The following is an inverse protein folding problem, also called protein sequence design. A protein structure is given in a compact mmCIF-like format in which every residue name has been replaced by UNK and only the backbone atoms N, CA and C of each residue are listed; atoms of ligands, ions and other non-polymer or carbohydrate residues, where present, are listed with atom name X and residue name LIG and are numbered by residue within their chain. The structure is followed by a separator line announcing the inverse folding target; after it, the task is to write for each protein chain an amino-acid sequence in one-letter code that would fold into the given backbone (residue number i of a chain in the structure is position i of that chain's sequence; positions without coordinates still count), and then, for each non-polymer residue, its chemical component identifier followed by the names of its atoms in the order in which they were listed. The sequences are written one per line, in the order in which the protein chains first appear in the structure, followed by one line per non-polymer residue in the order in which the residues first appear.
data_IF_961476957609
#
_entry.id   IF_961476957609
#
_cell.length_a   1.000
_cell.length_b   1.000
_cell.length_c   1.000
_cell.angle_alpha   90.00
_cell.angle_beta   90.00
_cell.angle_gamma   90.00
#
_symmetry.space_group_name_H-M   'P 1'
#
loop_
_entity.id
_entity.type
_entity.pdbx_description
1 polymer ?
#
# COMPACT_ATOMS: atom_id res chain seq x y z
N UNK A 1 6.66 6.46 -15.12
CA UNK A 1 6.22 7.47 -14.48
C UNK A 1 5.02 6.92 -13.05
N UNK A 2 4.98 7.64 -11.97
CA UNK A 2 4.03 7.45 -11.31
C UNK A 2 2.62 8.08 -11.79
N UNK A 3 1.64 7.16 -11.61
CA UNK A 3 0.23 7.69 -11.81
C UNK A 3 -0.35 8.09 -10.64
N UNK A 4 -1.32 9.20 -10.14
CA UNK A 4 -1.85 9.39 -9.47
C UNK A 4 -3.57 8.52 -9.56
N UNK A 5 -3.55 7.74 -8.52
CA UNK A 5 -4.59 7.06 -8.10
C UNK A 5 -6.11 7.65 -7.66
N UNK A 6 -5.20 8.21 -6.63
CA UNK A 6 -6.45 8.61 -5.19
C UNK A 6 -5.86 9.97 -4.63
N UNK A 7 -6.49 11.35 -4.21
CA UNK A 7 -6.05 12.15 -3.14
C UNK A 7 -7.08 12.41 -2.31
N UNK A 8 -7.04 12.11 -1.16
CA UNK A 8 -7.45 12.46 0.38
C UNK A 8 -7.04 11.67 1.32
N UNK A 9 -8.35 11.34 2.51
CA UNK A 9 -7.82 10.82 3.41
C UNK A 9 -8.69 9.43 3.42
N UNK A 10 -7.99 8.65 3.01
CA UNK A 10 -8.45 7.19 3.13
C UNK A 10 -6.89 6.26 3.60
N UNK A 11 -7.45 5.26 4.28
CA UNK A 11 -6.76 4.80 5.41
C UNK A 11 -5.99 3.60 4.96
N UNK A 12 -4.47 3.23 5.41
CA UNK A 12 -3.97 2.04 4.52
C UNK A 12 -4.11 1.23 6.02
N UNK A 13 -4.30 -0.30 6.25
CA UNK A 13 -4.17 -0.90 7.75
C UNK A 13 -2.76 -1.87 7.16
N UNK A 14 -2.02 -1.70 8.56
CA UNK A 14 -0.85 -2.15 8.40
C UNK A 14 -0.76 -3.23 9.55
N UNK A 15 0.07 -4.67 9.21
CA UNK A 15 -0.15 -5.64 10.46
C UNK A 15 1.47 -6.04 10.11
N UNK A 16 1.52 -5.91 12.30
CA UNK A 16 2.94 -6.32 12.53
C UNK A 16 3.34 -7.30 13.08
N UNK A 17 3.98 -8.18 13.39
CA UNK A 17 3.55 -9.24 14.37
C UNK A 17 2.62 -9.56 15.65
N UNK A 18 2.76 -8.54 16.02
CA UNK A 18 1.95 -8.29 17.60
C UNK A 18 0.93 -7.31 17.63
N UNK A 19 0.77 -6.38 16.19
CA UNK A 19 -0.12 -5.37 16.72
C UNK A 19 -0.58 -4.99 15.03
N UNK A 20 -2.03 -4.75 14.92
CA UNK A 20 -2.66 -3.88 13.58
C UNK A 20 -2.99 -2.55 13.74
N UNK A 21 -2.60 -1.95 13.00
CA UNK A 21 -3.39 -0.45 12.63
C UNK A 21 -3.59 0.30 11.39
N UNK A 22 -4.23 1.37 11.50
CA UNK A 22 -4.85 1.84 10.12
C UNK A 22 -4.45 3.11 10.33
N UNK A 23 -3.54 3.83 9.20
CA UNK A 23 -2.93 5.20 8.93
C UNK A 23 -3.32 5.81 7.67
N UNK A 24 -4.03 7.00 7.74
CA UNK A 24 -4.56 7.72 6.85
C UNK A 24 -3.58 7.75 6.07
N UNK A 25 -3.55 7.45 4.93
CA UNK A 25 -2.87 8.44 3.19
C UNK A 25 -3.60 9.68 2.91
N UNK A 26 -2.69 10.39 2.46
CA UNK A 26 -3.32 11.94 1.38
C UNK A 26 -2.87 11.13 0.06
N UNK A 27 -2.18 10.48 0.03
CA UNK A 27 -2.40 10.17 -1.51
C UNK A 27 -1.53 8.75 -1.97
N UNK A 28 -2.40 8.37 -3.47
CA UNK A 28 -2.10 6.91 -3.59
C UNK A 28 -1.97 7.07 -5.12
N UNK A 29 -0.44 6.00 -5.50
CA UNK A 29 0.20 6.33 -6.98
C UNK A 29 0.50 5.17 -7.28
N UNK A 30 0.37 4.80 -8.59
CA UNK A 30 0.94 3.15 -9.11
C UNK A 30 1.98 4.03 -10.14
N UNK A 31 2.85 2.95 -10.01
CA UNK A 31 3.86 2.90 -11.60
C UNK A 31 3.99 1.12 -12.00
N UNK A 32 3.62 1.32 -13.24
CA UNK A 32 4.33 -0.28 -14.19
C UNK A 32 5.32 0.36 -15.12
N UNK A 33 6.82 -0.47 -14.48
CA UNK A 33 7.56 -0.39 -15.56
C UNK A 33 8.45 -1.33 -15.75
N UNK A 34 9.19 -2.34 -16.70
CA UNK A 34 9.99 -3.31 -16.53
C UNK A 34 9.77 -4.53 -15.48
N UNK A 35 8.25 -5.28 -15.76
CA UNK A 35 7.49 -6.01 -14.96
C UNK A 35 7.56 -5.65 -13.70
N UNK A 36 7.82 -4.77 -13.04
CA UNK A 36 7.57 -4.25 -11.87
C UNK A 36 6.31 -3.70 -11.64
N UNK A 37 5.45 -3.84 -10.78
CA UNK A 37 4.46 -3.23 -10.56
C UNK A 37 4.16 -2.32 -9.04
N UNK A 38 4.21 -1.07 -9.21
CA UNK A 38 4.31 -0.78 -7.51
C UNK A 38 3.66 0.17 -7.19
N UNK A 39 3.16 -0.15 -6.09
CA UNK A 39 1.51 0.93 -5.50
C UNK A 39 1.99 1.74 -4.44
N UNK A 40 1.96 3.04 -4.35
CA UNK A 40 2.76 3.85 -3.36
C UNK A 40 1.76 4.85 -2.82
N UNK A 41 1.93 4.44 -1.47
CA UNK A 41 1.14 5.72 -0.27
C UNK A 41 1.86 6.76 -0.12
N UNK A 42 1.71 7.54 0.45
CA UNK A 42 2.00 8.55 1.47
C UNK A 42 1.21 9.16 2.78
N UNK A 43 1.84 8.52 3.72
CA UNK A 43 0.95 8.39 5.37
C UNK A 43 0.76 10.62 5.12
N UNK A 44 -0.50 10.10 6.09
CA UNK A 44 -0.80 11.57 6.75
C UNK A 44 -1.95 11.07 7.92
N UNK A 45 -0.92 10.92 9.06
CA UNK A 45 -1.52 10.21 10.30
C UNK A 45 -2.83 11.17 11.10
N UNK A 46 -4.07 11.15 11.12
CA UNK A 46 -5.08 12.30 11.17
C UNK A 46 -5.48 12.43 12.35
N UNK A 47 -4.80 11.94 13.67
CA UNK A 47 -4.99 12.05 15.01
C UNK A 47 -3.71 11.27 15.52
N UNK A 48 -3.87 11.89 16.95
CA UNK A 48 -2.39 11.46 17.79
C UNK A 48 -2.68 9.96 17.81
N UNK A 49 -3.49 8.83 17.82
CA UNK A 49 -2.81 7.65 18.04
C UNK A 49 -2.73 7.01 16.74
N UNK A 50 -2.91 7.46 15.65
CA UNK A 50 -2.30 6.77 14.08
C UNK A 50 -1.15 7.55 14.09
N UNK A 51 -0.43 8.54 14.94
CA UNK A 51 0.62 9.17 14.75
C UNK A 51 1.87 8.38 15.78
N UNK A 52 1.20 7.63 16.56
CA UNK A 52 1.68 6.51 17.48
C UNK A 52 2.06 5.37 16.56
N UNK A 53 0.80 5.42 16.14
CA UNK A 53 0.93 3.93 15.40
C UNK A 53 1.90 3.67 14.15
N UNK A 54 1.82 4.90 13.45
CA UNK A 54 2.52 5.57 12.85
C UNK A 54 4.37 4.97 13.22
N UNK A 55 4.79 5.17 14.15
CA UNK A 55 6.30 4.86 14.96
C UNK A 55 5.91 3.10 14.63
N UNK A 56 5.55 2.52 14.70
CA UNK A 56 5.67 1.05 14.22
C UNK A 56 6.47 0.66 13.29
N UNK A 57 5.60 1.29 12.14
CA UNK A 57 6.25 1.08 11.23
C UNK A 57 7.95 1.65 11.02
N UNK A 58 8.41 2.61 11.52
CA UNK A 58 9.89 2.56 11.79
C UNK A 58 10.66 1.90 12.59
N UNK A 59 10.02 0.98 13.27
CA UNK A 59 10.39 0.22 14.62
C UNK A 59 10.61 -1.40 14.68
N UNK A 60 8.65 -1.72 13.68
CA UNK A 60 8.71 -3.21 13.72
C UNK A 60 8.74 -3.55 12.56
N UNK A 61 8.95 -5.27 12.09
CA UNK A 61 8.94 -5.56 10.89
C UNK A 61 7.17 -5.96 10.29
N UNK A 62 6.86 -5.21 8.99
CA UNK A 62 5.57 -5.10 8.68
C UNK A 62 5.52 -6.31 7.76
N UNK A 63 4.64 -7.04 8.02
CA UNK A 63 4.32 -8.65 8.03
C UNK A 63 3.09 -8.59 6.74
N UNK A 64 2.22 -7.61 7.04
CA UNK A 64 1.03 -7.40 5.36
C UNK A 64 0.54 -6.31 5.88
N UNK A 65 0.10 -5.72 4.66
CA UNK A 65 -0.83 -4.34 4.53
C UNK A 65 -1.75 -4.83 3.90
N UNK A 66 -3.12 -3.68 3.67
CA UNK A 66 -4.59 -3.94 2.94
C UNK A 66 -5.29 -2.48 2.70
N UNK A 67 -5.78 -2.65 1.71
CA UNK A 67 -6.20 -1.46 1.12
C UNK A 67 -8.03 -1.78 0.60
N UNK A 68 -8.58 -1.57 1.46
CA UNK A 68 -10.18 -1.75 1.17
C UNK A 68 -11.14 -0.08 -0.04
N UNK A 69 -9.68 0.60 -0.33
CA UNK A 69 -10.87 1.98 -0.38
C UNK A 69 -10.80 0.88 -2.53
N UNK A 70 -12.04 1.05 -3.11
CA UNK A 70 -12.37 0.58 -3.93
C UNK A 70 -12.11 1.34 -5.47
N UNK A 71 -11.95 2.78 -5.34
CA UNK A 71 -11.40 3.26 -6.33
C UNK A 71 -9.57 3.17 -6.14
N UNK A 72 -8.96 3.04 -5.31
CA UNK A 72 -7.66 2.86 -5.22
C UNK A 72 -7.45 1.05 -5.71
N UNK A 73 -8.01 0.49 -5.14
CA UNK A 73 -8.33 -0.86 -5.68
C UNK A 73 -8.31 -1.30 -7.32
N UNK A 74 -9.36 -0.64 -7.77
CA UNK A 74 -9.69 -0.54 -9.37
C UNK A 74 -8.69 0.40 -10.09
N UNK A 75 -8.63 1.11 -9.53
CA UNK A 75 -7.31 2.02 -10.44
C UNK A 75 -5.61 1.32 -10.27
N UNK A 76 -5.68 0.54 -9.39
CA UNK A 76 -4.22 -0.26 -9.47
C UNK A 76 -4.35 -1.38 -10.48
N UNK A 77 -5.25 -2.29 -10.25
CA UNK A 77 -6.04 -2.91 -11.46
C UNK A 77 -6.33 -2.62 -12.96
N UNK A 78 -6.20 -1.87 -12.77
CA UNK A 78 -6.54 -1.31 -14.45
C UNK A 78 -5.50 -0.69 -14.93
N UNK A 79 -4.66 -0.28 -14.36
CA UNK A 79 -3.49 0.13 -14.56
C UNK A 79 -2.36 -0.53 -14.80
N UNK A 80 -2.54 -2.28 -13.77
CA UNK A 80 -1.85 -3.20 -14.22
C UNK A 80 -2.30 -3.87 -15.67
N UNK A 81 -3.38 -4.14 -15.69
CA UNK A 81 -3.97 -4.73 -16.37
C UNK A 81 -4.27 -3.87 -18.20
N UNK A 82 -3.99 -2.84 -18.08
CA UNK A 82 -3.27 -2.28 -19.18
C UNK A 82 -2.10 -1.69 -19.47
N UNK A 83 -1.13 -2.26 -18.91
CA UNK A 83 0.13 -2.12 -19.30
C UNK A 83 0.45 -4.07 -20.21
N UNK A 84 1.21 -3.83 -21.51
CA UNK A 84 1.62 -4.99 -22.25
C UNK A 84 2.96 -5.41 -21.39
N UNK A 85 2.78 -5.27 -20.26
CA UNK A 85 3.97 -5.71 -19.28
C UNK A 85 3.70 -7.26 -18.40
N UNK A 86 4.77 -8.36 -18.53
CA UNK A 86 4.30 -9.41 -17.91
C UNK A 86 5.25 -9.11 -16.34
N UNK A 87 3.99 -8.93 -15.30
CA UNK A 87 4.43 -8.09 -13.93
C UNK A 87 4.94 -9.64 -13.32
N UNK A 88 5.80 -9.50 -12.74
CA UNK A 88 6.90 -10.62 -12.11
C UNK A 88 7.46 -10.13 -10.54
N UNK A 89 7.40 -8.95 -10.68
CA UNK A 89 7.60 -8.26 -8.98
C UNK A 89 6.44 -7.10 -8.74
N UNK A 90 5.86 -7.53 -7.49
CA UNK A 90 5.38 -6.36 -6.83
C UNK A 90 5.64 -5.77 -5.79
N UNK A 91 5.71 -4.26 -5.93
CA UNK A 91 6.33 -3.44 -4.06
C UNK A 91 5.57 -2.93 -3.80
N UNK A 92 5.24 -2.39 -2.78
CA UNK A 92 4.83 -1.51 -2.05
C UNK A 92 5.96 -0.16 -1.32
N UNK A 93 5.33 0.80 -1.77
CA UNK A 93 6.55 1.71 -1.41
C UNK A 93 5.60 3.21 -0.41
N UNK A 94 6.02 3.36 0.77
CA UNK A 94 5.22 3.65 2.08
C UNK A 94 5.83 5.00 1.86
N UNK A 95 5.55 6.38 2.07
CA UNK A 95 6.44 7.18 2.31
C UNK A 95 5.67 8.10 3.96
N UNK A 96 6.44 7.82 4.78
CA UNK A 96 6.07 8.33 6.19
C UNK A 96 7.94 9.14 6.86
N UNK A 97 6.96 10.51 7.37
CA UNK A 97 8.08 10.99 7.73
C UNK A 97 9.14 11.65 7.58
N UNK A 98 9.24 11.93 6.18
CA UNK A 98 10.18 12.06 5.35
C UNK A 98 11.07 10.81 4.46
N UNK A 99 10.63 9.47 5.62
CA UNK A 99 11.10 8.45 5.17
C UNK A 99 10.50 7.47 3.97
N UNK A 100 11.04 7.08 3.19
CA UNK A 100 10.70 6.01 1.84
C UNK A 100 11.26 4.58 2.45
N UNK A 101 9.99 3.74 2.77
CA UNK A 101 10.48 2.44 2.96
C UNK A 101 9.98 1.72 1.47
N UNK A 102 10.34 0.27 1.65
CA UNK A 102 10.18 -0.24 -0.12
C UNK A 102 10.29 -1.98 0.43
N UNK A 103 8.74 -2.24 0.23
CA UNK A 103 8.62 -4.16 0.79
C UNK A 103 8.47 -4.57 -0.94
N UNK A 104 8.84 -5.93 -0.77
CA UNK A 104 8.61 -6.75 -2.27
C UNK A 104 7.35 -7.61 -1.59
N UNK A 105 6.16 -7.62 -2.43
CA UNK A 105 5.26 -8.19 -1.78
C UNK A 105 4.49 -9.37 -2.57
N UNK A 106 3.48 -10.08 -2.36
CA UNK A 106 2.66 -10.64 -3.06
C UNK A 106 1.20 -10.25 -2.92
N UNK A 107 0.48 -9.77 -3.66
CA UNK A 107 -0.56 -9.10 -4.11
C UNK A 107 -1.88 -10.27 -3.97
N UNK A 108 -3.08 -10.21 -2.74
CA UNK A 108 -3.84 -11.16 -3.36
C UNK A 108 -5.31 -10.38 -2.74
N UNK A 109 -6.21 -10.14 -4.24
CA UNK A 109 -7.09 -9.69 -4.34
C UNK A 109 -8.45 -10.58 -3.62
N UNK A 110 -9.34 -9.67 -2.39
CA UNK A 110 -10.16 -10.85 -1.67
C UNK A 110 -11.44 -9.98 -2.19
N UNK A 111 -12.39 -10.81 -2.82
CA UNK A 111 -13.84 -10.10 -3.13
C UNK A 111 -15.04 -10.54 -2.36
N UNK A 112 -16.05 -9.48 -0.94
CA UNK A 112 -16.92 -10.48 -0.35
C UNK A 112 -17.89 -9.49 -0.75
N UNK A 113 -19.16 -10.40 -1.13
CA UNK A 113 -20.27 -8.79 -1.78
C UNK A 113 -19.77 -8.38 -2.92
N UNK A 114 -19.99 -6.49 -2.35
CA UNK A 114 -19.19 -5.30 -3.67
C UNK A 114 -18.15 -4.97 -2.65
N UNK A 115 -17.41 -5.21 -1.56
CA UNK A 115 -16.66 -5.26 -0.95
C UNK A 115 -15.16 -5.74 -1.96
N UNK A 116 -14.35 -4.91 -2.28
CA UNK A 116 -12.87 -5.49 -2.70
C UNK A 116 -11.83 -5.14 -1.74
N UNK A 117 -11.48 -5.88 -1.51
CA UNK A 117 -9.98 -5.90 -0.11
C UNK A 117 -8.83 -6.04 -1.41
N UNK A 118 -7.13 -5.20 -1.64
CA UNK A 118 -6.46 -6.00 -1.97
C UNK A 118 -5.38 -5.70 -0.65
N UNK A 119 -5.06 -6.43 -0.57
CA UNK A 119 -3.38 -7.47 0.94
C UNK A 119 -2.44 -7.71 -0.04
N UNK A 120 -1.48 -7.11 0.58
CA UNK A 120 -0.17 -7.61 0.15
C UNK A 120 0.61 -7.63 1.40
N UNK A 121 0.96 -9.31 1.06
CA UNK A 121 2.03 -9.70 2.17
C UNK A 121 3.32 -9.68 1.80
N UNK A 122 4.23 -9.16 2.45
CA UNK A 122 5.42 -8.79 2.66
C UNK A 122 6.45 -10.02 2.75
N UNK A 123 7.03 -9.68 1.39
CA UNK A 123 8.10 -11.21 1.53
C UNK A 123 9.80 -11.01 1.88
N UNK A 124 9.85 -9.84 1.52
CA UNK A 124 11.41 -8.78 1.88
C UNK A 124 10.91 -7.50 1.94
N UNK A 125 11.77 -6.48 2.76
CA UNK A 125 11.66 -5.12 2.82
C UNK A 125 12.74 -4.64 3.78
N UNK A 126 13.06 -3.36 3.12
CA UNK A 126 14.18 -1.92 3.76
C UNK A 126 13.46 -1.42 4.83
N UNK A 127 12.77 -2.25 5.92
CA UNK A 127 12.69 -1.23 7.22
C UNK A 127 13.55 -1.35 8.34
#
# INVERSE_FOLDING_TARGET
MFRSLRKGRTSVYFQHEHTGHSIGAEKYESKVSESVAVLRFSLKPVDSNQRYDEEYLHSEPLISLSVDDGTVVDGFIKHVDSSDEDISIWKIQIFSKNREFEFTVEPKLSEIHKYRNLTFKVLQGNG
#
